data_IF_136651051208
#
_entry.id   IF_136651051208
#
_cell.length_a   1.000
_cell.length_b   1.000
_cell.length_c   1.000
_cell.angle_alpha   90.00
_cell.angle_beta   90.00
_cell.angle_gamma   90.00
#
_symmetry.space_group_name_H-M   'P 1'
#
loop_
_entity.id
_entity.type
_entity.pdbx_description
1 polymer ?
#
# COMPACT_ATOMS: atom_id res chain seq x y z
N UNK A 1 -5.60 -11.80 -21.15
CA UNK A 1 -4.51 -11.08 -20.00
C UNK A 1 -3.11 -11.48 -20.49
N UNK A 2 -1.84 -10.25 -20.80
CA UNK A 2 -0.73 -10.38 -21.22
C UNK A 2 -0.06 -10.69 -19.70
N UNK A 3 0.78 -11.73 -20.16
CA UNK A 3 2.11 -11.70 -19.04
C UNK A 3 2.50 -11.26 -18.21
N UNK A 4 2.72 -9.91 -19.02
CA UNK A 4 3.10 -8.06 -18.12
C UNK A 4 1.98 -7.86 -17.35
N UNK A 5 0.74 -7.55 -17.58
CA UNK A 5 -0.52 -7.52 -17.20
C UNK A 5 -0.08 -8.42 -15.67
N UNK A 6 -0.48 -9.50 -15.94
CA UNK A 6 0.18 -10.37 -14.31
C UNK A 6 0.77 -10.67 -13.71
N UNK A 7 1.99 -9.77 -14.28
CA UNK A 7 3.53 -9.81 -13.28
C UNK A 7 3.04 -8.53 -12.56
N UNK A 8 2.88 -7.03 -13.34
CA UNK A 8 2.15 -6.00 -12.90
C UNK A 8 1.16 -6.33 -11.18
N UNK A 9 0.05 -7.22 -11.68
CA UNK A 9 -1.13 -7.49 -10.66
C UNK A 9 -0.16 -8.07 -9.70
N UNK A 10 0.41 -8.98 -9.64
CA UNK A 10 1.21 -9.69 -8.21
C UNK A 10 1.67 -8.64 -7.58
N UNK A 11 2.79 -7.53 -8.40
CA UNK A 11 3.62 -7.08 -7.84
C UNK A 11 2.82 -5.79 -7.08
N UNK A 12 1.80 -4.95 -7.54
CA UNK A 12 1.30 -3.83 -6.69
C UNK A 12 0.43 -4.98 -5.77
N UNK A 13 0.13 -6.62 -6.10
CA UNK A 13 -0.32 -6.86 -4.48
C UNK A 13 0.63 -7.21 -3.53
N UNK A 14 1.71 -7.64 -3.73
CA UNK A 14 2.62 -7.17 -2.95
C UNK A 14 2.64 -6.24 -2.37
N UNK A 15 3.18 -5.11 -2.75
CA UNK A 15 3.35 -3.52 -2.19
C UNK A 15 2.00 -3.11 -1.36
N UNK A 16 0.51 -3.68 -1.75
CA UNK A 16 -0.60 -3.55 -0.88
C UNK A 16 -0.38 -4.33 0.54
N UNK A 17 0.32 -5.64 0.79
CA UNK A 17 0.40 -6.42 1.76
C UNK A 17 1.29 -5.74 2.48
N UNK A 18 2.89 -5.17 1.43
CA UNK A 18 4.17 -4.33 2.54
C UNK A 18 3.14 -3.10 3.07
N UNK A 19 2.64 -2.48 2.43
CA UNK A 19 2.05 -1.06 2.92
C UNK A 19 1.19 -1.43 4.09
N UNK A 20 0.33 -2.55 4.27
CA UNK A 20 -0.96 -3.05 5.08
C UNK A 20 0.28 -3.61 6.37
N UNK A 21 1.33 -4.18 6.08
CA UNK A 21 2.37 -4.64 7.48
C UNK A 21 2.75 -3.19 8.12
N UNK A 22 3.72 -2.37 7.06
CA UNK A 22 3.77 -1.54 7.47
C UNK A 22 2.78 -0.87 8.65
N UNK A 23 1.69 -0.54 8.21
CA UNK A 23 0.95 0.53 9.06
C UNK A 23 1.22 -0.95 10.65
N UNK A 24 0.26 -2.15 10.45
CA UNK A 24 0.10 -2.89 11.62
C UNK A 24 1.44 -2.51 12.54
N UNK A 25 2.69 -2.63 12.07
CA UNK A 25 4.04 -2.16 12.97
C UNK A 25 4.04 -1.01 13.22
N UNK A 26 3.74 -0.19 12.73
CA UNK A 26 3.65 1.33 13.06
C UNK A 26 2.64 1.71 14.37
N UNK A 27 1.20 1.32 14.04
CA UNK A 27 1.01 1.01 15.47
C UNK A 27 0.87 0.34 16.94
N UNK A 28 2.14 -0.68 16.15
CA UNK A 28 2.35 -0.97 17.60
C UNK A 28 3.78 -0.26 18.10
N UNK A 29 4.21 0.56 17.38
CA UNK A 29 5.17 1.96 17.54
C UNK A 29 4.65 2.76 18.11
N UNK A 30 3.30 3.42 17.72
CA UNK A 30 2.49 4.31 18.22
C UNK A 30 2.24 4.15 19.50
N UNK A 31 1.47 2.76 19.88
CA UNK A 31 0.86 2.44 21.11
C UNK A 31 2.17 2.52 22.50
N UNK A 32 3.18 2.49 21.88
CA UNK A 32 4.38 2.16 22.93
C UNK A 32 4.79 3.39 23.13
N UNK A 33 4.84 4.55 22.05
CA UNK A 33 5.14 6.17 22.51
C UNK A 33 4.20 6.75 23.35
N UNK A 34 2.94 6.35 22.77
CA UNK A 34 1.56 6.67 24.01
C UNK A 34 1.78 6.32 25.72
N UNK A 35 2.04 5.18 25.29
CA UNK A 35 2.32 4.34 26.96
C UNK A 35 3.49 4.95 27.55
N UNK A 36 4.65 5.78 26.92
CA UNK A 36 5.93 6.47 27.50
C UNK A 36 5.78 7.45 28.15
N UNK A 37 4.57 8.38 27.42
CA UNK A 37 4.22 9.51 27.69
C UNK A 37 4.22 10.50 26.43
N UNK A 38 4.82 10.04 25.26
CA UNK A 38 5.11 10.98 24.13
C UNK A 38 3.84 10.55 22.86
N UNK A 39 3.24 11.19 23.77
CA UNK A 39 1.94 12.18 22.63
C UNK A 39 2.49 12.52 21.19
N UNK A 40 3.04 13.31 20.80
CA UNK A 40 3.15 14.16 20.28
C UNK A 40 3.79 13.31 19.33
N UNK A 41 5.17 12.37 19.58
CA UNK A 41 5.31 11.67 18.63
C UNK A 41 4.50 10.27 18.28
N UNK A 42 3.72 9.30 18.77
CA UNK A 42 2.66 8.81 18.79
C UNK A 42 1.74 9.31 18.01
N UNK A 43 0.94 10.75 17.74
CA UNK A 43 0.27 11.37 16.93
C UNK A 43 0.83 11.55 15.48
N UNK A 44 2.37 11.86 15.39
CA UNK A 44 3.05 11.89 14.54
C UNK A 44 3.26 10.22 13.64
N UNK A 45 2.96 9.27 14.26
CA UNK A 45 3.00 8.02 13.31
C UNK A 45 0.95 7.91 13.05
N UNK A 46 0.16 7.96 13.98
CA UNK A 46 -1.02 8.16 13.06
C UNK A 46 -1.01 8.43 12.11
N UNK A 47 -0.98 9.76 12.00
CA UNK A 47 -0.73 10.37 10.42
C UNK A 47 -0.14 9.31 9.26
N UNK A 48 1.01 8.93 9.35
CA UNK A 48 1.88 8.00 8.60
C UNK A 48 1.22 7.11 8.45
N UNK A 49 0.82 6.12 9.75
CA UNK A 49 0.26 4.84 9.23
C UNK A 49 -1.47 5.43 8.40
N UNK A 50 -2.13 6.74 8.44
CA UNK A 50 -2.92 7.46 7.35
C UNK A 50 -2.61 7.08 5.95
N UNK A 51 -1.58 7.44 5.69
CA UNK A 51 -0.80 7.16 4.42
C UNK A 51 -0.39 6.16 4.19
N UNK A 52 -0.03 5.39 4.54
CA UNK A 52 0.46 4.07 4.58
C UNK A 52 -1.08 3.14 3.87
N UNK A 53 -2.04 3.40 4.58
CA UNK A 53 -3.43 2.70 4.36
C UNK A 53 -4.14 3.02 3.16
N UNK A 54 -4.22 4.80 3.24
CA UNK A 54 -4.63 5.32 1.85
C UNK A 54 -3.86 4.94 0.36
N UNK A 55 -2.40 4.44 1.00
CA UNK A 55 -1.57 4.22 -0.33
C UNK A 55 -2.05 2.40 -0.83
N UNK A 56 -2.25 1.89 0.65
CA UNK A 56 -2.72 0.30 0.19
C UNK A 56 -3.97 0.45 -0.37
N UNK A 57 -5.19 0.99 -0.28
CA UNK A 57 -6.40 1.41 -0.67
C UNK A 57 -6.05 1.83 -1.82
N UNK A 58 -5.43 2.32 -2.19
CA UNK A 58 -5.26 2.88 -4.04
C UNK A 58 -4.56 2.14 -4.63
N UNK A 59 -3.45 1.61 -4.17
CA UNK A 59 -2.91 0.17 -4.78
C UNK A 59 -3.61 -1.26 -4.80
N UNK A 60 -4.51 -1.08 -3.99
CA UNK A 60 -5.40 -2.55 -4.15
C UNK A 60 -6.73 -2.15 -5.23
N UNK A 61 -7.21 -0.81 -5.23
CA UNK A 61 -8.04 -0.40 -6.38
C UNK A 61 -7.79 -0.51 -7.84
N UNK A 62 -6.33 -0.32 -7.76
CA UNK A 62 -5.42 -0.78 -9.44
C UNK A 62 -5.29 -2.15 -9.85
N UNK A 63 -5.12 -3.13 -8.49
CA UNK A 63 -5.24 -4.21 -8.48
C UNK A 63 -6.93 -4.48 -9.30
N UNK A 64 -8.20 -4.27 -8.38
CA UNK A 64 -9.08 -4.48 -8.69
C UNK A 64 -9.78 -4.24 -10.27
N UNK A 65 -9.10 -3.14 -10.86
CA UNK A 65 -8.82 -2.22 -11.92
C UNK A 65 -8.65 -3.33 -13.20
N UNK A 66 -7.77 -3.83 -12.73
CA UNK A 66 -6.73 -5.15 -13.69
C UNK A 66 -7.45 -6.42 -13.47
N UNK A 67 -8.30 -6.71 -12.45
CA UNK A 67 -8.79 -7.91 -12.42
C UNK A 67 -10.31 -7.94 -13.40
N UNK A 68 -11.04 -6.71 -13.59
CA UNK A 68 -12.19 -6.55 -13.84
C UNK A 68 -11.50 -6.19 -15.50
N UNK A 69 -10.35 -6.33 -15.73
CA UNK A 69 -10.00 -6.15 -17.05
C UNK A 69 -9.77 -4.33 -17.42
N UNK A 70 -10.08 -3.50 -16.72
CA UNK A 70 -10.21 -1.96 -17.09
C UNK A 70 -8.51 -1.56 -17.02
N UNK A 71 -7.99 -1.87 -16.32
CA UNK A 71 -6.66 -1.36 -16.11
C UNK A 71 -5.35 -2.83 -16.72
N UNK A 72 -4.46 -1.84 -18.01
CA UNK A 72 -3.65 -2.67 -18.89
C UNK A 72 -2.19 -2.53 -18.68
N UNK A 73 -0.94 -2.88 -18.39
CA UNK A 73 0.09 -2.34 -18.79
C UNK A 73 -0.14 -2.55 -20.41
N UNK A 74 0.61 -0.92 -20.87
CA UNK A 74 1.02 -1.18 -22.00
C UNK A 74 2.57 -1.53 -22.18
N UNK A 75 2.42 -2.65 -23.15
CA UNK A 75 3.92 -2.69 -23.72
C UNK A 75 4.67 -1.88 -24.11
N UNK A 76 5.71 -1.37 -23.93
CA UNK A 76 6.60 -0.12 -24.48
C UNK A 76 6.31 -0.45 -25.64
N UNK A 77 5.87 0.23 -26.91
CA UNK A 77 5.63 0.55 -28.82
C UNK A 77 7.30 0.93 -29.01
N UNK A 78 7.98 -0.60 -29.27
CA UNK A 78 9.39 -0.20 -29.88
C UNK A 78 9.01 0.40 -31.46
N UNK A 79 9.59 2.20 -31.34
CA UNK A 79 9.65 3.02 -31.80
C UNK A 79 10.43 2.48 -33.05
#
# INVERSE_FOLDING_TARGET
MNNLTQHLRRDLQGVAADLKRSAVELVRIADRLSQAGNEPDAQALHRMIKVFQDGEEKVSTIVDGINVGGIVRLDSVSA
#
